data_IF_427914061336
#
_entry.id   IF_427914061336
#
_cell.length_a   1.000
_cell.length_b   1.000
_cell.length_c   1.000
_cell.angle_alpha   90.00
_cell.angle_beta   90.00
_cell.angle_gamma   90.00
#
_symmetry.space_group_name_H-M   'P 1'
#
loop_
_entity.id
_entity.type
_entity.pdbx_description
1 polymer ?
#
# COMPACT_ATOMS: atom_id res chain seq x y z
N UNK A 1 14.66 1.38 21.34
CA UNK A 1 14.54 0.19 22.04
C UNK A 1 14.23 -0.41 20.63
N UNK A 2 14.38 -1.21 19.88
CA UNK A 2 13.69 -1.38 19.08
C UNK A 2 12.41 -3.00 19.54
N UNK A 3 11.54 -2.50 19.51
CA UNK A 3 10.56 -3.31 20.15
C UNK A 3 10.59 -4.54 19.26
N UNK A 4 10.77 -5.15 19.97
CA UNK A 4 10.47 -6.90 19.37
C UNK A 4 8.92 -7.35 18.95
N UNK A 5 8.21 -6.05 18.25
CA UNK A 5 7.05 -6.93 17.81
C UNK A 5 7.20 -7.85 16.77
N UNK A 6 6.87 -9.42 17.98
CA UNK A 6 6.48 -10.57 17.31
C UNK A 6 5.10 -10.33 16.78
N UNK A 7 4.57 -9.93 15.89
CA UNK A 7 3.35 -9.80 15.23
C UNK A 7 3.10 -10.86 14.42
N UNK A 8 2.34 -12.35 15.40
CA UNK A 8 1.99 -13.57 14.63
C UNK A 8 0.90 -12.90 13.51
N UNK A 9 1.74 -13.30 12.16
CA UNK A 9 0.93 -13.86 10.98
C UNK A 9 0.51 -14.76 11.29
N UNK A 10 -0.98 -14.63 10.42
CA UNK A 10 -2.07 -16.12 10.97
C UNK A 10 -2.75 -15.95 9.45
N UNK A 11 -3.52 -17.42 9.01
CA UNK A 11 -4.61 -17.63 8.11
C UNK A 11 -5.94 -16.87 8.47
N UNK A 12 -6.64 -15.97 7.56
CA UNK A 12 -7.82 -15.70 7.92
C UNK A 12 -8.48 -15.43 5.89
N UNK A 13 -9.25 -17.03 6.43
CA UNK A 13 -9.56 -17.69 4.63
C UNK A 13 -8.70 -18.29 4.24
N UNK A 14 -8.20 -17.87 3.28
CA UNK A 14 -7.76 -18.16 2.25
C UNK A 14 -6.13 -17.07 2.25
N UNK A 15 -6.25 -16.42 2.64
CA UNK A 15 -5.36 -15.47 2.82
C UNK A 15 -4.65 -15.31 4.29
N UNK A 16 -3.07 -14.63 3.95
CA UNK A 16 -2.50 -13.95 5.25
C UNK A 16 -2.63 -12.83 6.20
N UNK A 17 -2.69 -12.43 7.06
CA UNK A 17 -3.31 -11.74 7.87
C UNK A 17 -2.01 -11.37 9.16
N UNK A 18 -1.97 -10.19 9.28
CA UNK A 18 -1.12 -9.64 10.59
C UNK A 18 -2.31 -8.82 11.65
N UNK A 19 -2.32 -9.44 13.19
CA UNK A 19 -2.61 -8.14 13.89
C UNK A 19 -2.29 -7.36 14.25
N UNK A 20 -2.59 -6.26 14.35
CA UNK A 20 -1.81 -5.09 15.00
C UNK A 20 -2.92 -4.44 16.42
N UNK A 21 -2.01 -3.99 17.31
CA UNK A 21 -2.72 -4.10 18.33
C UNK A 21 -3.38 -2.55 18.27
N UNK A 22 -4.81 -2.38 19.54
CA UNK A 22 -5.53 -1.36 19.55
C UNK A 22 -4.60 -0.07 19.21
N UNK A 23 -3.42 0.13 20.49
CA UNK A 23 -2.95 0.86 20.13
C UNK A 23 -1.92 1.67 18.90
N UNK A 24 -1.27 0.63 18.53
CA UNK A 24 -1.17 0.66 16.89
C UNK A 24 -1.76 1.47 16.14
N UNK A 25 -3.17 1.05 15.67
CA UNK A 25 -4.45 1.29 15.06
C UNK A 25 -4.84 2.80 15.44
N UNK A 26 -4.48 3.16 16.28
CA UNK A 26 -4.99 4.32 17.26
C UNK A 26 -3.90 5.51 16.46
N UNK A 27 -2.95 4.92 16.95
CA UNK A 27 -1.33 5.69 16.42
C UNK A 27 -0.98 6.28 14.61
N UNK A 28 -1.88 4.84 14.12
CA UNK A 28 -1.94 5.04 12.74
C UNK A 28 -2.63 5.54 12.14
N UNK A 29 -3.75 6.63 13.06
CA UNK A 29 -5.03 6.98 12.50
C UNK A 29 -5.59 5.71 11.49
N UNK A 30 -5.74 4.31 11.90
CA UNK A 30 -6.32 3.36 10.91
C UNK A 30 -7.68 3.06 11.33
N UNK A 31 -8.70 3.03 10.60
CA UNK A 31 -10.13 2.68 10.21
C UNK A 31 -10.08 1.55 9.91
N UNK A 32 -11.71 1.08 9.75
CA UNK A 32 -11.80 0.05 8.96
C UNK A 32 -11.77 0.07 7.61
N UNK A 33 -12.16 1.13 7.02
CA UNK A 33 -12.37 1.77 5.50
C UNK A 33 -10.98 2.67 4.98
N UNK A 34 -9.76 2.24 6.07
CA UNK A 34 -8.58 3.00 5.67
C UNK A 34 -7.87 2.03 4.48
N UNK A 35 -7.77 2.58 3.48
CA UNK A 35 -6.60 2.43 2.44
C UNK A 35 -4.98 2.02 2.69
N UNK A 36 -4.54 1.15 2.31
CA UNK A 36 -3.09 0.87 2.41
C UNK A 36 -2.22 0.43 1.32
N UNK A 37 -1.71 1.14 1.17
CA UNK A 37 -0.36 0.58 0.01
C UNK A 37 0.51 -0.28 0.80
N UNK A 38 0.57 -1.41 -0.19
CA UNK A 38 1.72 -2.23 0.60
C UNK A 38 3.01 -2.09 -0.28
N UNK A 39 4.11 -1.69 -0.17
CA UNK A 39 5.56 -1.82 -0.34
C UNK A 39 6.53 -2.72 -0.23
N UNK A 40 7.25 -3.49 -0.97
CA UNK A 40 8.07 -4.57 -0.87
C UNK A 40 9.67 -4.34 -0.92
N UNK A 41 10.00 -4.38 -0.74
CA UNK A 41 11.96 -3.48 -0.47
C UNK A 41 12.58 -4.37 -1.78
N UNK A 42 13.13 -3.99 -2.21
CA UNK A 42 14.28 -4.57 -3.21
C UNK A 42 14.88 -5.42 -2.80
N UNK A 43 15.43 -5.54 -1.80
CA UNK A 43 15.69 -7.07 -0.72
C UNK A 43 15.00 -8.22 -0.50
N UNK A 44 13.80 -7.53 -0.34
CA UNK A 44 12.89 -8.70 -0.22
C UNK A 44 12.51 -9.55 1.47
N UNK A 45 13.66 -8.23 2.40
CA UNK A 45 13.50 -8.53 3.99
C UNK A 45 12.23 -7.93 4.00
N UNK A 46 11.68 -6.85 3.88
CA UNK A 46 10.55 -5.78 4.38
C UNK A 46 9.51 -5.81 3.47
N UNK A 47 8.35 -5.72 4.34
CA UNK A 47 7.35 -5.30 3.53
C UNK A 47 6.49 -4.05 3.95
N UNK A 48 6.46 -2.99 3.88
CA UNK A 48 6.09 -1.63 4.30
C UNK A 48 4.07 -1.50 3.81
N UNK A 49 3.73 -1.31 4.94
CA UNK A 49 2.16 -0.79 4.47
C UNK A 49 1.98 0.98 5.25
N UNK A 50 1.78 1.28 4.43
CA UNK A 50 1.94 3.07 4.19
C UNK A 50 -0.17 3.30 4.16
N UNK A 51 -0.50 3.98 5.54
CA UNK A 51 -1.97 4.38 5.28
C UNK A 51 -2.32 5.28 4.17
N UNK A 52 -3.12 5.54 3.26
CA UNK A 52 -3.34 6.32 2.18
C UNK A 52 -4.35 7.09 3.10
N UNK A 53 -4.39 8.47 3.37
CA UNK A 53 -5.86 9.19 4.03
C UNK A 53 -6.26 9.83 2.62
N UNK A 54 -7.57 9.25 2.09
CA UNK A 54 -8.23 10.13 1.35
C UNK A 54 -8.07 11.85 0.92
N UNK A 55 -7.66 12.61 2.02
CA UNK A 55 -7.73 13.87 1.83
C UNK A 55 -5.96 13.57 1.26
N UNK A 56 -5.29 13.00 0.83
CA UNK A 56 -4.24 13.16 -0.18
C UNK A 56 -4.53 13.45 -1.78
N UNK A 57 -4.61 14.80 -1.90
CA UNK A 57 -4.68 15.37 -3.24
C UNK A 57 -3.93 14.83 -4.06
N UNK A 58 -2.76 14.10 -3.83
CA UNK A 58 -1.87 13.17 -4.81
C UNK A 58 -2.75 11.68 -5.15
N UNK A 59 -3.57 11.85 -4.63
CA UNK A 59 -4.32 10.04 -4.98
C UNK A 59 -4.67 9.97 -6.07
N UNK A 60 -5.64 11.54 -5.89
CA UNK A 60 -6.77 11.43 -7.22
C UNK A 60 -6.01 11.78 -8.72
N UNK A 61 -4.60 12.59 -8.09
CA UNK A 61 -3.92 12.62 -9.49
C UNK A 61 -3.09 11.18 -9.68
N UNK A 62 -3.00 10.55 -8.87
CA UNK A 62 -1.79 8.95 -9.64
C UNK A 62 -3.27 7.98 -10.12
N UNK A 63 -4.47 8.24 -9.63
CA UNK A 63 -5.66 7.67 -10.16
C UNK A 63 -6.11 8.06 -11.32
N UNK A 64 -5.84 8.95 -11.65
CA UNK A 64 -6.19 9.63 -12.97
C UNK A 64 -4.80 9.26 -13.67
N UNK A 65 -3.76 9.53 -13.08
CA UNK A 65 -2.46 9.19 -13.77
C UNK A 65 -2.40 7.82 -14.92
N UNK A 66 -2.57 6.67 -13.83
CA UNK A 66 -2.54 5.45 -13.35
C UNK A 66 -4.11 5.04 -14.46
N UNK A 67 -5.24 5.54 -14.56
CA UNK A 67 -6.01 5.85 -15.86
C UNK A 67 -5.70 5.93 -17.12
N UNK A 68 -5.06 6.92 -17.25
CA UNK A 68 -4.72 7.95 -18.72
C UNK A 68 -3.82 6.70 -19.08
N UNK A 69 -2.90 6.52 -18.46
CA UNK A 69 -1.25 5.24 -18.94
C UNK A 69 -2.27 3.97 -19.02
N UNK A 70 -3.12 3.73 -18.43
CA UNK A 70 -3.75 2.33 -18.95
C UNK A 70 -4.71 2.62 -20.83
N UNK A 71 -5.48 3.58 -20.48
CA UNK A 71 -6.01 4.10 -21.87
C UNK A 71 -5.08 4.64 -22.68
N UNK A 72 -4.42 4.94 -22.78
CA UNK A 72 -3.21 5.63 -23.33
C UNK A 72 -2.04 4.36 -23.92
N UNK A 73 -1.86 3.16 -23.50
CA UNK A 73 -0.94 2.20 -23.14
C UNK A 73 -0.46 2.55 -24.76
N UNK A 74 -0.99 2.01 -25.63
CA UNK A 74 -0.19 1.72 -27.11
C UNK A 74 0.82 3.36 -27.56
N UNK A 75 0.06 4.31 -27.08
CA UNK A 75 0.99 5.51 -27.65
C UNK A 75 2.19 5.87 -26.50
N UNK A 76 2.16 5.41 -25.33
CA UNK A 76 3.40 4.91 -24.67
C UNK A 76 4.14 4.20 -24.57
N UNK A 77 3.88 3.14 -25.18
CA UNK A 77 4.90 2.13 -25.56
C UNK A 77 5.61 2.32 -27.03
N UNK A 78 4.79 3.31 -28.24
CA UNK A 78 5.84 3.85 -28.73
C UNK A 78 6.48 4.65 -29.13
N UNK A 79 6.49 5.84 -27.36
CA UNK A 79 7.30 7.05 -27.13
C UNK A 79 8.41 5.69 -26.64
N UNK A 80 8.19 4.34 -26.22
CA UNK A 80 8.84 4.38 -25.19
C UNK A 80 10.43 3.49 -25.87
N UNK A 81 9.79 3.05 -27.63
CA UNK A 81 11.09 2.57 -28.56
C UNK A 81 11.59 3.47 -29.04
N UNK A 82 11.66 5.23 -29.26
CA UNK A 82 12.04 6.22 -29.85
C UNK A 82 13.30 6.37 -28.82
#
# INVERSE_FOLDING_TARGET
MMVDNTKHIFKNGNSYALRISKQDRLDLGIDEDTNLVKTISPDHKTISFTVINSNDENQAVDDFAKKFMADHKKAFDILKDM
#
